data_IF_186893059838
#
_entry.id   IF_186893059838
#
_cell.length_a   1.000
_cell.length_b   1.000
_cell.length_c   1.000
_cell.angle_alpha   90.00
_cell.angle_beta   90.00
_cell.angle_gamma   90.00
#
_symmetry.space_group_name_H-M   'P 1'
#
loop_
_entity.id
_entity.type
_entity.pdbx_description
1 polymer ?
#
# COMPACT_ATOMS: atom_id res chain seq x y z
N UNK A 1 -4.38 -17.45 21.84
CA UNK A 1 -5.22 -16.24 20.43
C UNK A 1 -4.04 -16.09 19.88
N UNK A 2 -4.20 -16.22 18.16
CA UNK A 2 -3.07 -14.85 17.45
C UNK A 2 -3.54 -13.42 18.00
N UNK A 3 -2.86 -12.79 18.08
CA UNK A 3 -2.45 -11.14 18.47
C UNK A 3 -2.61 -10.22 17.04
N UNK A 4 -3.69 -9.53 17.20
CA UNK A 4 -3.68 -8.62 15.44
C UNK A 4 -2.87 -7.09 16.13
N UNK A 5 -2.79 -6.51 15.04
CA UNK A 5 -1.78 -5.13 15.47
C UNK A 5 -1.84 -4.53 13.81
N UNK A 6 -2.84 -3.26 14.07
CA UNK A 6 -2.49 -2.20 13.18
C UNK A 6 -1.90 -1.77 12.78
N UNK A 7 -1.19 -1.66 11.59
CA UNK A 7 -0.02 -0.89 11.32
C UNK A 7 -0.57 0.58 10.73
N UNK A 8 -0.26 1.40 11.54
CA UNK A 8 -0.94 2.48 10.57
C UNK A 8 0.18 3.77 10.23
N UNK A 9 -0.16 4.50 9.11
CA UNK A 9 0.46 5.32 8.74
C UNK A 9 0.08 6.59 9.08
N UNK A 10 0.52 8.00 9.00
CA UNK A 10 -0.70 9.54 9.52
C UNK A 10 1.12 10.28 9.51
N UNK A 11 0.77 11.42 9.44
CA UNK A 11 1.01 12.77 9.58
C UNK A 11 0.76 13.84 11.04
N UNK A 12 2.02 14.47 11.19
CA UNK A 12 1.83 15.29 11.95
C UNK A 12 0.72 15.00 13.25
N UNK A 13 0.43 13.57 13.53
CA UNK A 13 -0.02 13.35 14.61
C UNK A 13 -0.24 14.28 15.77
N UNK A 14 -1.15 14.51 16.75
CA UNK A 14 -0.62 15.62 18.09
C UNK A 14 -1.57 14.77 18.80
N UNK A 15 -2.72 14.11 18.95
CA UNK A 15 -3.47 13.38 19.83
C UNK A 15 -3.87 11.77 19.01
N UNK A 16 -3.01 10.93 19.94
CA UNK A 16 -3.14 9.32 19.99
C UNK A 16 -4.23 8.80 20.42
N UNK A 17 -5.08 9.19 21.01
CA UNK A 17 -6.43 9.00 21.85
C UNK A 17 -7.27 9.72 20.85
N UNK A 18 -7.34 10.85 20.41
CA UNK A 18 -8.69 11.03 19.13
C UNK A 18 -8.18 10.24 18.06
N UNK A 19 -6.98 9.97 17.50
CA UNK A 19 -7.21 9.09 16.24
C UNK A 19 -8.02 7.32 16.49
N UNK A 20 -7.31 7.02 17.77
CA UNK A 20 -8.16 6.12 18.36
C UNK A 20 -9.60 5.66 17.94
N UNK A 21 -10.10 6.80 18.38
CA UNK A 21 -11.90 6.59 18.41
C UNK A 21 -12.35 7.43 17.44
N UNK A 22 -11.61 7.77 16.41
CA UNK A 22 -11.72 8.22 15.07
C UNK A 22 -12.03 6.90 14.27
N UNK A 23 -10.81 6.40 14.33
CA UNK A 23 -10.54 5.01 14.07
C UNK A 23 -11.31 3.80 14.71
N UNK A 24 -12.14 3.98 15.67
CA UNK A 24 -12.87 2.84 16.52
C UNK A 24 -11.53 1.60 16.55
N UNK A 25 -10.25 2.07 16.93
CA UNK A 25 -9.44 0.94 17.44
C UNK A 25 -10.13 0.11 18.41
N UNK A 26 -9.87 -1.59 17.94
CA UNK A 26 -10.16 -2.41 18.86
C UNK A 26 -9.26 -3.47 19.15
N UNK A 27 -7.74 -3.20 18.76
CA UNK A 27 -6.65 -3.87 18.82
C UNK A 27 -5.26 -3.34 19.26
N UNK A 28 -4.16 -3.75 19.52
CA UNK A 28 -3.14 -3.39 19.48
C UNK A 28 -2.73 -2.83 17.98
N UNK A 29 -1.83 -1.51 18.04
CA UNK A 29 -1.46 -0.77 16.84
C UNK A 29 -0.27 -0.59 17.29
N UNK A 30 0.71 0.07 16.21
CA UNK A 30 1.72 0.25 15.69
C UNK A 30 1.23 1.65 14.89
N UNK A 31 1.56 2.82 15.10
CA UNK A 31 1.92 4.17 14.54
C UNK A 31 3.08 4.95 14.21
N UNK A 32 3.21 5.23 12.99
CA UNK A 32 3.85 5.79 12.06
C UNK A 32 3.77 7.28 12.02
N UNK A 33 3.72 8.15 12.77
CA UNK A 33 3.97 9.21 12.42
C UNK A 33 4.73 10.18 11.93
N UNK A 34 4.44 10.70 10.42
CA UNK A 34 5.65 11.32 9.80
C UNK A 34 5.58 13.00 10.48
N UNK A 35 6.35 13.36 10.57
CA UNK A 35 6.75 15.01 11.56
C UNK A 35 8.06 15.44 11.39
N UNK A 36 8.32 16.57 11.76
CA UNK A 36 9.39 17.21 11.33
C UNK A 36 10.41 16.87 13.01
N UNK A 37 10.00 15.91 13.77
CA UNK A 37 10.75 15.72 15.22
C UNK A 37 11.23 14.08 15.41
N UNK A 38 11.09 13.52 16.23
CA UNK A 38 11.98 12.07 16.76
C UNK A 38 11.26 11.83 17.48
N UNK A 39 10.65 11.10 17.84
CA UNK A 39 9.47 11.24 19.25
C UNK A 39 8.85 9.09 19.15
N UNK A 40 9.32 8.58 20.88
CA UNK A 40 8.90 7.17 20.91
C UNK A 40 7.80 7.80 21.90
N UNK A 41 6.60 7.41 21.99
CA UNK A 41 5.52 7.17 22.89
C UNK A 41 4.62 6.16 22.61
N UNK A 42 3.68 5.70 24.18
CA UNK A 42 2.84 4.39 23.94
C UNK A 42 1.54 4.95 24.66
N UNK A 43 0.39 4.69 24.63
CA UNK A 43 -0.57 4.56 25.38
C UNK A 43 -1.53 3.26 25.91
N UNK A 44 -2.02 3.35 26.84
CA UNK A 44 -3.10 2.22 26.49
C UNK A 44 -4.47 2.72 26.08
N UNK A 45 -5.21 1.99 25.32
CA UNK A 45 -6.64 2.34 24.75
C UNK A 45 -7.37 1.46 25.11
N UNK A 46 -8.39 1.22 25.78
CA UNK A 46 -9.44 0.30 25.69
C UNK A 46 -8.55 -1.15 26.20
N UNK A 47 -8.04 -1.63 26.93
CA UNK A 47 -6.84 -2.70 27.49
C UNK A 47 -5.71 -2.88 26.13
N UNK A 48 -5.60 -2.55 24.85
CA UNK A 48 -4.99 -2.58 23.98
C UNK A 48 -3.87 -1.53 23.95
N UNK A 49 -2.52 -1.97 23.63
CA UNK A 49 -1.07 -1.01 23.28
C UNK A 49 -0.97 -0.17 22.14
N UNK A 50 -0.96 0.68 22.11
CA UNK A 50 -0.85 1.94 21.07
C UNK A 50 0.45 2.44 21.23
N UNK A 51 1.51 2.07 20.55
CA UNK A 51 2.61 2.66 20.21
C UNK A 51 2.81 3.44 18.98
N UNK A 52 3.31 4.57 19.60
CA UNK A 52 3.39 5.92 18.44
C UNK A 52 5.28 6.36 17.97
N UNK A 53 5.83 6.06 16.88
CA UNK A 53 7.37 6.46 16.72
C UNK A 53 6.80 7.49 15.40
N UNK A 54 7.50 8.72 15.94
CA UNK A 54 7.38 9.83 15.57
C UNK A 54 8.48 9.77 14.45
N UNK A 55 8.81 10.06 13.26
CA UNK A 55 10.35 10.12 12.49
C UNK A 55 10.12 11.74 11.48
N UNK A 56 11.37 12.34 11.83
CA UNK A 56 11.27 13.21 10.80
C UNK A 56 12.22 13.26 9.47
N UNK A 57 10.71 12.30 8.79
CA UNK A 57 10.97 12.19 7.47
C UNK A 57 9.41 12.28 6.58
N UNK A 58 9.53 11.97 5.60
CA UNK A 58 8.05 12.00 4.25
C UNK A 58 8.41 10.96 4.00
N UNK A 59 6.94 9.73 3.34
CA UNK A 59 6.78 9.18 2.08
C UNK A 59 6.10 7.86 2.90
N UNK A 60 4.89 7.67 2.19
CA UNK A 60 4.03 6.71 2.70
C UNK A 60 4.74 5.02 2.61
N UNK A 61 5.52 4.41 1.65
CA UNK A 61 6.26 3.44 1.43
C UNK A 61 7.57 2.98 2.85
N UNK A 62 7.84 4.74 3.37
CA UNK A 62 8.92 4.65 4.38
C UNK A 62 8.29 4.30 5.55
N UNK A 63 7.19 5.06 5.86
CA UNK A 63 6.14 5.05 6.90
C UNK A 63 5.93 3.07 7.10
N UNK A 64 5.81 2.39 6.03
CA UNK A 64 4.50 1.67 6.20
C UNK A 64 6.17 0.44 6.21
N UNK A 65 6.96 0.83 6.03
CA UNK A 65 8.90 -0.01 6.01
C UNK A 65 8.70 0.09 7.25
N UNK A 66 8.41 1.18 7.92
CA UNK A 66 9.00 1.40 9.33
C UNK A 66 8.18 0.60 10.49
N UNK A 67 6.72 0.18 9.75
CA UNK A 67 6.05 -0.67 10.95
C UNK A 67 6.17 -1.53 10.39
N UNK A 68 6.47 -2.18 9.80
CA UNK A 68 7.11 -3.79 9.05
C UNK A 68 8.14 -4.29 10.04
N UNK A 69 9.28 -3.20 10.28
CA UNK A 69 10.17 -3.63 10.98
C UNK A 69 10.00 -3.53 12.70
N UNK A 70 9.11 -2.58 12.89
CA UNK A 70 9.03 -2.86 14.29
C UNK A 70 7.70 -3.95 14.83
N UNK A 71 7.22 -4.18 14.21
CA UNK A 71 5.66 -4.73 14.30
C UNK A 71 5.75 -6.08 15.48
N UNK A 72 4.62 -6.28 16.19
CA UNK A 72 5.03 -7.42 16.97
C UNK A 72 3.93 -8.55 17.20
N UNK A 73 2.68 -7.94 16.38
CA UNK A 73 1.52 -9.01 16.16
C UNK A 73 1.86 -9.95 15.71
N UNK A 74 1.21 -11.20 15.64
CA UNK A 74 0.83 -12.28 14.54
C UNK A 74 -0.03 -11.68 13.31
N UNK A 75 -0.95 -11.46 13.74
CA UNK A 75 -1.11 -10.74 11.90
C UNK A 75 -1.02 -9.43 12.14
N UNK A 76 -0.55 -8.91 11.03
CA UNK A 76 -0.34 -7.47 11.05
C UNK A 76 -1.47 -6.81 9.94
N UNK A 77 -2.31 -5.90 10.04
CA UNK A 77 -3.33 -5.21 9.51
C UNK A 77 -2.77 -3.64 8.92
N UNK A 78 -2.44 -3.86 7.52
CA UNK A 78 -1.93 -2.07 7.33
C UNK A 78 -2.99 -0.98 7.46
N UNK A 79 -2.98 0.30 7.45
CA UNK A 79 -4.06 0.71 7.63
C UNK A 79 -3.51 2.35 7.31
N UNK A 80 -4.79 3.19 6.74
CA UNK A 80 -4.12 4.69 7.09
C UNK A 80 -5.20 5.27 7.58
N UNK A 81 -4.82 6.59 8.31
CA UNK A 81 -4.79 7.16 9.48
C UNK A 81 -6.64 8.13 9.02
N UNK A 82 -7.56 7.81 8.17
CA UNK A 82 -8.59 8.09 7.65
C UNK A 82 -9.45 6.89 7.47
N UNK A 83 -8.94 5.65 7.55
CA UNK A 83 -9.63 4.69 8.28
C UNK A 83 -11.09 4.46 9.16
N UNK A 84 -12.13 3.84 9.24
CA UNK A 84 -13.12 3.23 10.35
C UNK A 84 -13.27 2.28 10.28
N UNK A 85 -12.79 1.47 11.46
CA UNK A 85 -13.24 -0.50 11.58
C UNK A 85 -14.70 0.12 12.08
N UNK A 86 -15.34 -1.35 11.98
CA UNK A 86 -16.30 -2.13 12.44
C UNK A 86 -16.09 -2.42 13.72
N UNK A 87 -16.92 -2.72 14.84
CA UNK A 87 -17.03 -3.09 16.01
C UNK A 87 -16.20 -4.75 15.93
N UNK A 88 -16.51 -5.30 14.93
CA UNK A 88 -15.79 -7.16 15.05
C UNK A 88 -14.70 -6.82 14.09
N UNK A 89 -13.84 -6.09 13.54
CA UNK A 89 -12.86 -6.01 12.51
C UNK A 89 -11.82 -7.17 12.94
N UNK A 90 -11.86 -7.00 14.23
CA UNK A 90 -10.18 -7.70 15.06
C UNK A 90 -10.63 -9.42 15.10
N UNK A 91 -11.63 -9.48 15.69
CA UNK A 91 -12.74 -10.82 15.85
C UNK A 91 -12.58 -11.44 14.19
N UNK A 92 -13.37 -10.81 13.27
CA UNK A 92 -13.26 -11.37 11.96
C UNK A 92 -12.09 -11.36 10.85
N UNK A 93 -10.68 -10.50 11.24
CA UNK A 93 -9.78 -10.82 10.86
C UNK A 93 -9.34 -12.45 11.20
N UNK A 94 -9.18 -12.49 12.47
CA UNK A 94 -8.58 -13.73 13.06
C UNK A 94 -9.48 -14.74 13.06
N UNK A 95 -10.89 -15.11 13.08
CA UNK A 95 -11.27 -15.97 12.27
C UNK A 95 -11.11 -16.34 11.13
N UNK A 96 -11.14 -15.72 10.30
CA UNK A 96 -11.19 -15.90 8.93
C UNK A 96 -9.68 -16.32 8.48
N UNK A 97 -8.27 -15.86 9.13
CA UNK A 97 -6.98 -16.50 9.35
C UNK A 97 -7.43 -17.90 10.14
N UNK A 98 -7.84 -18.40 10.89
CA UNK A 98 -8.10 -19.56 11.39
C UNK A 98 -8.86 -20.61 10.35
N UNK A 99 -10.24 -19.98 9.91
CA UNK A 99 -11.08 -20.74 8.52
C UNK A 99 -10.02 -20.93 7.12
N UNK A 100 -9.04 -20.22 7.38
CA UNK A 100 -8.42 -20.33 6.04
C UNK A 100 -6.89 -20.43 6.46
N UNK A 101 -6.58 -21.64 7.12
CA UNK A 101 -4.54 -21.80 7.68
C UNK A 101 -3.80 -21.79 6.76
N UNK A 102 -4.46 -21.91 5.17
CA UNK A 102 -2.81 -21.92 3.80
C UNK A 102 -3.13 -20.26 3.52
N UNK A 103 -3.46 -19.14 3.96
CA UNK A 103 -3.79 -17.99 4.10
C UNK A 103 -2.52 -17.45 4.23
N UNK A 104 -1.33 -16.77 3.64
CA UNK A 104 -0.38 -16.22 4.26
C UNK A 104 -0.72 -14.87 4.12
N UNK A 105 -1.97 -14.02 3.58
CA UNK A 105 -2.80 -13.05 3.98
C UNK A 105 -3.52 -12.91 2.80
N UNK A 106 -4.75 -12.25 3.73
CA UNK A 106 -5.99 -12.11 3.11
C UNK A 106 -6.11 -10.34 2.88
N UNK A 107 -6.98 -10.08 1.64
CA UNK A 107 -7.77 -8.89 1.40
C UNK A 107 -8.94 -8.48 1.44
N UNK A 108 -9.15 -7.91 2.50
CA UNK A 108 -10.75 -7.86 3.11
C UNK A 108 -10.90 -6.78 2.17
N UNK A 109 -12.76 -6.67 2.61
CA UNK A 109 -13.78 -5.55 1.97
C UNK A 109 -13.36 -4.04 2.49
N UNK A 110 -12.96 -2.99 2.39
CA UNK A 110 -12.94 -1.60 2.53
C UNK A 110 -13.83 -0.67 1.80
N UNK A 111 -14.69 -0.25 2.76
CA UNK A 111 -16.06 0.45 1.48
C UNK A 111 -15.16 2.01 1.52
N UNK A 112 -15.55 2.48 0.64
CA UNK A 112 -15.15 4.08 0.12
C UNK A 112 -16.58 4.75 0.42
N UNK A 113 -16.82 5.78 1.41
CA UNK A 113 -17.75 6.30 1.89
C UNK A 113 -18.59 7.49 0.59
N UNK A 114 -17.02 8.00 0.22
CA UNK A 114 -17.40 9.09 -0.58
C UNK A 114 -17.20 9.06 -1.80
N UNK A 115 -16.83 7.66 -2.86
CA UNK A 115 -16.43 7.21 -4.05
C UNK A 115 -16.68 6.90 -4.91
N UNK A 116 -17.29 6.91 -5.97
CA UNK A 116 -17.54 5.91 -7.45
C UNK A 116 -16.82 5.33 -7.47
N UNK A 117 -15.34 5.61 -7.63
CA UNK A 117 -14.44 4.92 -7.67
C UNK A 117 -13.63 3.40 -7.30
N UNK A 118 -14.66 3.30 -5.84
CA UNK A 118 -14.48 1.97 -5.09
C UNK A 118 -14.63 0.59 -5.87
N UNK A 119 -13.74 -0.19 -5.86
CA UNK A 119 -14.06 -1.53 -6.70
C UNK A 119 -14.47 -2.60 -6.53
N UNK A 120 -15.24 -3.29 -6.98
CA UNK A 120 -16.48 -4.22 -7.00
C UNK A 120 -15.98 -4.82 -5.64
N UNK A 121 -17.07 -4.95 -5.02
CA UNK A 121 -16.97 -5.97 -3.29
C UNK A 121 -16.40 -7.27 -3.96
N UNK A 122 -15.76 -7.54 -3.02
CA UNK A 122 -15.77 -8.95 -2.86
C UNK A 122 -16.70 -10.12 -2.07
N UNK A 123 -17.02 -10.58 -3.09
CA UNK A 123 -18.14 -11.70 -2.94
C UNK A 123 -18.24 -13.30 -2.52
N UNK A 124 -16.80 -13.65 -2.52
CA UNK A 124 -16.93 -14.60 -2.12
C UNK A 124 -14.97 -15.12 -1.65
N UNK A 125 -14.80 -15.83 -0.65
CA UNK A 125 -13.15 -16.58 -1.08
C UNK A 125 -12.75 -17.17 -2.00
N UNK A 126 -11.38 -16.62 -2.29
CA UNK A 126 -10.41 -16.86 -3.15
C UNK A 126 -9.62 -16.55 -3.43
N UNK A 127 -8.74 -17.19 -4.10
CA UNK A 127 -7.26 -17.14 -4.33
C UNK A 127 -6.89 -15.76 -4.92
N UNK A 128 -6.32 -14.79 -4.28
CA UNK A 128 -5.74 -13.59 -5.61
C UNK A 128 -4.31 -14.19 -6.45
N UNK A 129 -4.11 -14.00 -7.72
CA UNK A 129 -3.64 -14.35 -8.90
C UNK A 129 -2.74 -12.51 -8.87
N UNK A 130 -1.35 -12.79 -9.67
CA UNK A 130 -0.49 -10.99 -9.75
C UNK A 130 -1.57 -10.64 -10.45
N UNK A 131 -1.97 -10.73 -11.15
CA UNK A 131 -3.31 -9.82 -11.87
C UNK A 131 -3.95 -8.92 -11.28
N UNK A 132 -4.54 -9.98 -10.25
CA UNK A 132 -5.86 -9.48 -9.80
C UNK A 132 -5.43 -8.36 -8.85
N UNK A 133 -4.01 -8.75 -7.97
CA UNK A 133 -3.30 -7.95 -7.02
C UNK A 133 -3.70 -6.27 -7.01
N UNK A 134 -3.53 -6.01 -8.41
CA UNK A 134 -3.14 -5.15 -9.01
C UNK A 134 -4.68 -4.21 -8.66
N UNK A 135 -5.21 -4.88 -8.21
CA UNK A 135 -6.93 -3.94 -7.80
C UNK A 135 -7.34 -3.65 -6.50
N UNK A 136 -5.88 -4.15 -5.63
CA UNK A 136 -6.67 -3.98 -4.62
C UNK A 136 -5.51 -2.90 -3.73
N UNK A 137 -5.71 -1.93 -3.02
CA UNK A 137 -4.48 -1.02 -1.99
C UNK A 137 -4.39 -2.11 -1.16
N UNK A 138 -3.14 -1.32 -0.29
CA UNK A 138 -2.63 -1.87 1.08
C UNK A 138 -3.61 -2.15 2.18
N UNK A 139 -4.17 -0.78 2.51
CA UNK A 139 -5.58 -0.92 3.22
C UNK A 139 -6.30 -1.80 3.77
N UNK A 140 -6.51 -2.38 2.50
CA UNK A 140 -6.80 -4.17 2.40
C UNK A 140 -6.87 -5.09 3.44
N UNK A 141 -5.19 -5.19 3.67
CA UNK A 141 -4.02 -6.43 3.42
C UNK A 141 -4.23 -6.76 5.19
N UNK A 142 -4.36 -7.81 5.53
CA UNK A 142 -4.09 -8.50 6.83
C UNK A 142 -2.47 -9.54 6.31
N UNK A 143 -1.58 -9.77 7.49
CA UNK A 143 -0.64 -10.40 6.40
C UNK A 143 -0.67 -11.35 8.05
N UNK A 144 -0.17 -12.32 8.07
CA UNK A 144 0.47 -13.44 8.86
C UNK A 144 2.15 -13.33 9.23
N UNK A 145 2.07 -12.31 10.12
CA UNK A 145 4.03 -12.10 10.75
C UNK A 145 4.60 -13.11 10.04
N UNK A 146 4.61 -14.11 10.60
CA UNK A 146 5.73 -15.20 9.89
C UNK A 146 5.82 -15.54 8.68
N UNK A 147 4.75 -15.14 7.84
CA UNK A 147 4.61 -15.23 6.53
C UNK A 147 6.14 -14.46 6.06
N UNK A 148 5.90 -13.29 6.57
CA UNK A 148 7.33 -12.41 5.90
C UNK A 148 8.37 -12.86 6.30
N UNK A 149 8.67 -13.45 7.60
CA UNK A 149 10.25 -13.79 7.91
C UNK A 149 11.23 -14.58 7.04
N UNK A 150 12.02 -14.06 6.35
CA UNK A 150 12.93 -14.63 5.22
C UNK A 150 12.23 -13.83 3.99
N UNK A 151 11.49 -13.04 4.32
CA UNK A 151 11.35 -12.88 2.65
C UNK A 151 11.62 -12.00 1.81
N UNK A 152 12.20 -10.83 2.94
CA UNK A 152 12.03 -9.78 2.36
C UNK A 152 11.50 -8.90 1.44
N UNK A 153 10.35 -9.06 2.03
CA UNK A 153 9.33 -7.94 1.47
C UNK A 153 9.46 -6.82 1.74
N UNK A 154 9.32 -5.42 1.00
CA UNK A 154 9.00 -4.02 1.69
C UNK A 154 8.15 -3.12 0.79
N UNK A 155 7.45 -2.38 1.08
CA UNK A 155 7.15 -1.48 0.13
C UNK A 155 8.00 -0.63 -0.71
N UNK A 156 8.11 -0.35 -2.18
CA UNK A 156 9.04 0.56 -3.13
C UNK A 156 8.93 1.93 -2.42
N UNK A 157 9.98 2.62 -1.98
CA UNK A 157 10.45 3.84 -1.00
C UNK A 157 10.34 4.53 -2.52
N UNK A 158 10.51 4.57 -3.90
CA UNK A 158 10.10 5.19 -4.74
C UNK A 158 8.97 5.61 -4.92
N UNK A 159 7.75 5.04 -5.01
CA UNK A 159 6.79 4.93 -4.94
C UNK A 159 5.79 5.31 -3.92
N UNK A 160 4.83 6.04 -4.26
CA UNK A 160 3.92 6.20 -2.98
C UNK A 160 3.51 7.59 -2.33
N UNK A 161 2.65 7.87 -1.96
CA UNK A 161 2.37 9.56 -1.95
C UNK A 161 3.38 10.15 -0.75
N UNK A 162 4.12 10.96 -1.26
CA UNK A 162 5.59 11.83 -0.58
C UNK A 162 6.47 11.32 -1.79
N UNK A 163 6.54 9.89 -2.49
CA UNK A 163 7.82 9.62 -3.19
C UNK A 163 7.65 10.89 -4.56
N UNK A 164 8.95 10.23 -5.14
CA UNK A 164 9.10 10.40 -6.61
C UNK A 164 7.84 10.08 -7.78
N UNK A 165 7.68 8.88 -7.07
CA UNK A 165 6.62 8.22 -8.08
C UNK A 165 5.30 8.25 -7.72
N UNK A 166 4.31 9.12 -7.23
CA UNK A 166 3.05 9.53 -6.61
C UNK A 166 2.17 8.39 -6.28
N UNK A 167 2.38 7.23 -6.79
CA UNK A 167 1.53 5.83 -6.40
C UNK A 167 2.19 4.48 -6.82
N UNK A 168 1.58 3.25 -6.76
CA UNK A 168 1.75 2.43 -7.12
C UNK A 168 2.71 1.26 -6.48
N UNK A 169 2.97 2.29 -5.11
CA UNK A 169 3.97 0.88 -3.80
C UNK A 169 2.50 -0.17 -3.32
N UNK A 170 1.32 -0.19 -3.35
CA UNK A 170 0.59 -1.25 -2.96
C UNK A 170 0.38 -2.36 -4.48
N UNK A 171 0.83 -2.06 -5.36
CA UNK A 171 0.43 -2.86 -6.28
C UNK A 171 1.78 -3.64 -6.79
N UNK A 172 3.03 -2.93 -6.24
CA UNK A 172 4.56 -3.77 -6.02
C UNK A 172 4.15 -4.40 -4.85
N UNK A 173 3.98 -4.19 -4.30
CA UNK A 173 3.87 -4.91 -3.09
C UNK A 173 3.28 -5.94 -2.86
N UNK A 174 2.07 -5.96 -3.42
CA UNK A 174 1.01 -7.10 -3.48
C UNK A 174 1.87 -8.42 -4.46
N UNK A 175 2.54 -7.50 -5.73
CA UNK A 175 3.12 -8.37 -6.52
C UNK A 175 4.27 -9.27 -6.14
N UNK A 176 4.99 -8.22 -5.17
CA UNK A 176 5.93 -8.52 -4.52
C UNK A 176 6.18 -10.14 -3.72
N UNK A 177 4.73 -9.50 -2.61
CA UNK A 177 4.04 -10.81 -1.85
C UNK A 177 4.25 -12.13 -2.35
N UNK A 178 3.19 -11.99 -3.40
CA UNK A 178 3.42 -13.12 -4.33
C UNK A 178 4.22 -14.15 -5.42
N UNK A 179 5.27 -12.76 -5.46
CA UNK A 179 6.47 -13.59 -6.00
C UNK A 179 7.30 -14.12 -5.08
N UNK A 180 7.48 -14.11 -4.09
CA UNK A 180 7.94 -14.31 -2.79
C UNK A 180 7.17 -15.81 -2.75
N UNK A 181 6.35 -16.36 -3.23
CA UNK A 181 5.73 -17.71 -3.27
C UNK A 181 4.60 -17.38 -1.74
N UNK A 182 4.01 -15.89 -1.39
CA UNK A 182 3.03 -16.04 -0.17
C UNK A 182 1.84 -16.49 -0.77
N UNK A 183 1.03 -17.00 -0.56
CA UNK A 183 -0.20 -17.00 -1.07
C UNK A 183 -1.44 -15.81 -0.49
N UNK A 184 -2.19 -15.36 -1.30
CA UNK A 184 -2.83 -14.11 -1.34
C UNK A 184 -4.13 -14.77 -1.37
N UNK A 185 -4.92 -14.61 -0.65
CA UNK A 185 -6.56 -14.83 -0.68
C UNK A 185 -7.19 -13.59 -0.61
N UNK A 186 -8.66 -14.05 -0.76
CA UNK A 186 -9.31 -12.34 -0.55
C UNK A 186 -10.90 -13.07 0.05
N UNK A 187 -11.32 -12.61 0.85
CA UNK A 187 -12.43 -12.37 1.70
C UNK A 187 -13.65 -11.87 1.73
N UNK A 188 -15.23 -12.13 1.36
CA UNK A 188 -15.89 -11.16 1.36
C UNK A 188 -16.31 -10.56 2.70
N UNK A 189 -15.81 -10.48 3.48
CA UNK A 189 -15.72 -10.20 4.90
C UNK A 189 -15.55 -8.35 5.08
N UNK A 190 -16.24 -7.40 5.54
CA UNK A 190 -15.71 -5.91 5.67
C UNK A 190 -15.60 -6.07 6.97
N UNK A 191 -14.19 -5.35 7.20
CA UNK A 191 -13.38 -4.87 8.07
C UNK A 191 -13.58 -3.49 8.70
N UNK A 192 -13.23 -2.35 7.32
CA UNK A 192 -13.57 -0.73 7.45
C UNK A 192 -14.18 -0.02 6.39
N UNK A 193 -14.42 0.69 6.78
CA UNK A 193 -14.93 2.21 5.48
C UNK A 193 -13.61 3.32 5.58
N UNK A 194 -13.79 4.27 4.76
CA UNK A 194 -12.51 4.78 4.13
C UNK A 194 -13.36 6.26 4.00
N UNK A 195 -12.92 7.66 4.00
CA UNK A 195 -13.16 8.46 4.02
C UNK A 195 -12.38 9.13 2.87
N UNK A 196 -12.56 8.87 1.56
CA UNK A 196 -11.70 9.35 0.69
C UNK A 196 -11.77 10.94 -0.06
N UNK A 197 -12.75 12.07 0.52
CA UNK A 197 -12.62 13.08 0.20
C UNK A 197 -11.53 14.13 0.61
N UNK A 198 -10.25 13.76 0.67
CA UNK A 198 -9.05 14.37 0.74
C UNK A 198 -7.77 14.03 0.56
N UNK A 199 -8.58 12.52 -0.71
CA UNK A 199 -7.47 12.24 -1.19
C UNK A 199 -6.65 13.07 -2.24
N UNK A 200 -5.28 13.01 -1.76
CA UNK A 200 -4.00 13.97 -1.90
C UNK A 200 -3.39 13.32 -2.69
N UNK A 201 -2.99 11.95 -3.32
CA UNK A 201 -2.53 11.58 -4.69
C UNK A 201 -2.96 11.48 -5.47
N UNK A 202 -4.05 12.01 -6.16
CA UNK A 202 -4.80 12.48 -7.29
C UNK A 202 -5.03 13.52 -8.03
N UNK A 203 -3.84 14.40 -8.55
CA UNK A 203 -4.13 15.81 -9.41
C UNK A 203 -4.41 15.72 -10.63
N UNK A 204 -5.55 14.92 -10.74
CA UNK A 204 -5.59 14.64 -12.51
C UNK A 204 -5.03 13.75 -13.24
N UNK A 205 -5.72 13.97 -14.27
CA UNK A 205 -5.18 12.64 -15.49
C UNK A 205 -4.01 13.51 -16.22
N UNK A 206 -3.15 13.68 -15.89
CA UNK A 206 -1.41 15.26 -16.92
C UNK A 206 -0.52 14.40 -16.72
N UNK A 207 0.86 15.13 -17.29
CA UNK A 207 1.81 14.11 -17.60
C UNK A 207 2.66 13.47 -16.50
N UNK A 208 2.61 13.99 -15.35
CA UNK A 208 2.97 13.47 -13.89
C UNK A 208 2.29 12.05 -13.97
N UNK A 209 1.12 12.07 -13.68
CA UNK A 209 0.50 11.25 -13.90
C UNK A 209 0.72 9.89 -14.84
N UNK A 210 0.80 10.01 -15.99
CA UNK A 210 1.54 9.44 -17.28
C UNK A 210 2.51 8.80 -16.78
N UNK A 211 3.91 9.82 -16.36
CA UNK A 211 4.80 9.19 -16.69
C UNK A 211 5.33 8.24 -15.12
N UNK A 212 4.54 8.78 -14.20
CA UNK A 212 4.37 7.65 -13.03
C UNK A 212 4.03 5.88 -13.34
N UNK A 213 2.59 6.26 -14.04
CA UNK A 213 2.70 5.28 -14.46
C UNK A 213 3.28 4.24 -15.42
N UNK A 214 4.11 5.12 -16.44
CA UNK A 214 5.32 4.38 -17.18
C UNK A 214 6.46 3.79 -16.60
N UNK A 215 6.87 4.38 -14.98
CA UNK A 215 7.60 4.10 -14.10
C UNK A 215 7.50 2.86 -12.90
N UNK A 216 6.16 2.62 -12.34
CA UNK A 216 5.21 1.43 -12.14
C UNK A 216 5.44 0.58 -13.24
N UNK A 217 5.34 0.40 -14.87
CA UNK A 217 5.00 -0.61 -15.48
C UNK A 217 6.37 -1.16 -15.92
N UNK A 218 7.83 -0.21 -15.85
CA UNK A 218 9.13 -0.51 -16.07
C UNK A 218 9.45 -1.55 -14.14
N UNK A 219 8.75 -1.33 -13.33
CA UNK A 219 9.34 -1.50 -11.79
C UNK A 219 8.74 -2.97 -11.74
N UNK A 220 7.42 -2.90 -12.06
CA UNK A 220 6.74 -4.35 -12.06
C UNK A 220 6.36 -5.51 -13.38
N UNK A 221 7.00 -5.00 -15.09
CA UNK A 221 7.09 -5.96 -15.41
C UNK A 221 8.03 -5.44 -16.34
N UNK A 222 9.52 -5.05 -16.35
CA UNK A 222 10.83 -4.55 -17.13
C UNK A 222 10.57 -5.22 -18.41
N UNK A 223 10.34 -6.64 -18.56
CA UNK A 223 11.00 -7.43 -20.16
C UNK A 223 9.81 -6.76 -21.19
N UNK A 224 8.68 -6.17 -20.51
CA UNK A 224 7.31 -6.33 -21.54
C UNK A 224 6.96 -5.21 -21.47
N UNK A 225 7.34 -3.94 -20.59
CA UNK A 225 7.26 -2.68 -20.02
C UNK A 225 6.90 -1.78 -21.21
N UNK A 226 7.12 -1.57 -22.86
CA UNK A 226 7.25 -0.74 -23.94
C UNK A 226 6.21 -1.20 -24.12
N UNK A 227 5.51 -2.90 -24.41
CA UNK A 227 4.62 -3.28 -25.35
C UNK A 227 3.19 -2.79 -24.35
N UNK A 228 3.30 -2.72 -22.96
CA UNK A 228 2.58 -2.45 -21.91
C UNK A 228 1.84 -0.76 -22.21
N UNK A 229 3.14 0.20 -22.32
CA UNK A 229 3.07 1.19 -22.26
C UNK A 229 2.27 1.34 -23.40
N UNK A 230 2.64 0.64 -24.45
CA UNK A 230 1.30 1.36 -25.95
C UNK A 230 -0.11 0.80 -25.63
N UNK A 231 -0.12 -0.53 -25.28
CA UNK A 231 -1.69 -1.11 -24.89
C UNK A 231 -2.17 0.02 -23.88
N UNK A 232 -1.11 0.27 -22.59
CA UNK A 232 -2.06 1.83 -21.92
C UNK A 232 -2.36 2.67 -22.35
N UNK A 233 -1.37 3.00 -23.31
CA UNK A 233 -1.97 4.66 -23.72
C UNK A 233 -2.69 4.68 -25.00
N UNK A 234 -3.22 3.75 -25.45
CA UNK A 234 -4.71 3.19 -26.39
C UNK A 234 -5.59 3.63 -25.73
N UNK A 235 -5.56 2.41 -24.22
CA UNK A 235 -6.61 2.50 -23.36
C UNK A 235 -6.91 3.76 -22.79
N UNK A 236 -5.90 4.31 -22.23
CA UNK A 236 -6.27 5.03 -21.08
C UNK A 236 -6.40 6.68 -22.06
N UNK A 237 -5.98 7.05 -23.27
CA UNK A 237 -6.15 8.26 -24.27
C UNK A 237 -7.96 7.88 -24.32
N UNK A 238 -8.53 7.18 -24.47
CA UNK A 238 -9.82 6.84 -24.34
C UNK A 238 -10.62 7.02 -23.38
N UNK A 239 -10.49 6.39 -21.93
CA UNK A 239 -11.10 6.16 -20.69
C UNK A 239 -10.51 7.77 -19.53
N UNK A 240 -9.61 8.08 -20.09
CA UNK A 240 -8.84 9.35 -19.10
C UNK A 240 -9.40 10.85 -20.07
N UNK A 241 -8.86 10.99 -21.18
CA UNK A 241 -9.19 12.14 -22.53
C UNK A 241 -10.17 11.56 -23.04
N UNK A 242 -11.20 11.07 -22.96
CA UNK A 242 -12.34 11.12 -24.24
C UNK A 242 -12.22 10.63 -24.96
N UNK A 243 -10.83 10.67 -25.91
CA UNK A 243 -10.52 10.30 -27.46
C UNK A 243 -9.20 10.06 -27.53
N UNK A 244 -8.82 8.99 -28.70
CA UNK A 244 -7.59 7.84 -29.32
C UNK A 244 -6.87 9.08 -29.72
N UNK A 245 -7.06 10.27 -29.85
CA UNK A 245 -5.99 11.31 -30.52
C UNK A 245 -4.67 12.01 -29.67
N UNK A 246 -5.11 11.41 -28.07
CA UNK A 246 -4.03 11.49 -27.31
C UNK A 246 -3.22 10.30 -27.25
N UNK A 247 -3.47 9.21 -27.79
CA UNK A 247 -2.90 8.01 -27.48
C UNK A 247 -0.92 7.94 -27.83
N UNK A 248 -1.16 8.88 -28.63
CA UNK A 248 0.82 9.14 -29.15
C UNK A 248 1.25 10.57 -27.91
N UNK A 249 0.58 10.83 -27.56
CA UNK A 249 1.11 11.66 -26.28
C UNK A 249 1.55 11.32 -24.94
N UNK A 250 0.12 10.69 -24.38
CA UNK A 250 -0.07 9.52 -23.73
C UNK A 250 1.59 8.62 -23.58
N UNK A 251 1.66 7.99 -24.85
CA UNK A 251 2.89 6.84 -25.00
C UNK A 251 4.21 7.75 -24.87
N UNK A 252 4.10 8.94 -25.61
CA UNK A 252 5.75 9.82 -24.81
C UNK A 252 6.15 9.54 -23.52
N UNK A 253 4.92 10.18 -22.87
CA UNK A 253 4.67 10.21 -20.98
C UNK A 253 5.50 8.90 -20.30
N UNK A 254 4.80 7.30 -20.86
CA UNK A 254 4.57 6.39 -20.51
C UNK A 254 6.72 6.20 -20.59
N UNK A 255 6.94 6.36 -22.09
CA UNK A 255 8.19 6.14 -22.48
C UNK A 255 9.33 7.04 -21.48
N UNK A 256 8.98 8.23 -21.24
CA UNK A 256 9.80 9.06 -20.39
C UNK A 256 9.62 8.47 -18.95
N UNK A 257 8.80 8.07 -18.56
CA UNK A 257 8.57 7.68 -16.86
C UNK A 257 9.08 6.12 -16.82
N UNK A 258 9.08 5.08 -18.16
CA UNK A 258 10.32 4.20 -18.29
C UNK A 258 11.75 4.60 -18.17
N UNK A 259 12.09 5.50 -19.13
CA UNK A 259 13.17 5.90 -19.06
C UNK A 259 13.87 6.44 -17.68
N UNK A 260 13.25 7.25 -17.17
CA UNK A 260 13.35 8.16 -16.09
C UNK A 260 13.64 6.91 -14.80
N UNK A 261 12.95 5.81 -14.51
CA UNK A 261 13.20 4.64 -13.76
C UNK A 261 14.37 4.10 -13.69
N UNK A 262 14.38 3.74 -14.98
CA UNK A 262 15.75 2.94 -15.12
C UNK A 262 17.27 3.88 -15.32
N UNK A 263 16.87 5.19 -15.21
CA UNK A 263 17.81 6.49 -15.10
C UNK A 263 18.27 5.89 -13.36
N UNK A 264 17.23 6.17 -12.41
CA UNK A 264 17.46 6.00 -11.11
C UNK A 264 17.62 4.40 -10.77
N UNK A 265 17.23 3.68 -11.05
CA UNK A 265 18.09 2.60 -10.37
C UNK A 265 18.88 2.01 -11.04
N UNK A 266 19.73 2.70 -12.16
CA UNK A 266 20.83 2.43 -12.59
C UNK A 266 22.45 3.13 -11.78
N UNK A 267 21.61 4.50 -11.10
CA UNK A 267 22.34 5.35 -10.30
C UNK A 267 22.45 5.09 -9.33
N UNK A 268 21.27 4.42 -8.51
CA UNK A 268 21.38 3.70 -7.25
C UNK A 268 22.37 2.72 -7.21
N UNK A 269 22.45 1.82 -7.82
CA UNK A 269 23.19 0.67 -8.31
C UNK A 269 24.80 0.89 -7.96
N UNK A 270 25.29 2.09 -8.90
CA UNK A 270 26.55 2.50 -8.90
C UNK A 270 27.03 2.85 -7.29
N UNK A 271 25.83 3.45 -6.68
CA UNK A 271 26.61 4.33 -5.46
C UNK A 271 26.39 3.08 -4.34
N UNK A 272 25.95 1.98 -4.36
CA UNK A 272 25.60 1.35 -3.71
C UNK A 272 27.13 0.22 -3.84
N UNK A 273 27.47 -0.02 -5.47
CA UNK A 273 28.56 -0.45 -5.86
C UNK A 273 30.41 0.28 -5.20
N UNK A 274 30.39 1.26 -5.17
CA UNK A 274 31.01 2.67 -5.05
C UNK A 274 31.42 2.48 -3.51
N UNK A 275 30.38 2.04 -2.38
CA UNK A 275 30.46 1.85 -1.29
C UNK A 275 31.08 0.42 -0.08
N UNK A 276 31.03 -0.20 -1.37
CA UNK A 276 31.54 -1.55 -0.87
C UNK A 276 32.74 -2.01 -1.30
N UNK A 277 33.48 -1.02 -2.06
CA UNK A 277 35.19 -0.58 -2.96
C UNK A 277 35.65 -0.13 -1.60
N UNK A 278 34.76 0.15 -0.46
CA UNK A 278 35.92 1.13 0.76
C UNK A 278 36.12 0.46 2.13
#
# INVERSE_FOLDING_TARGET
>A
MASLQLLIATMNLTDIIGLCDEMHIASDALIINQADSVKYEYVFYHGYKIECYTFAERGLSRSRNNALLRCTGDILCIADDDMVYTDTYREDIINEFQKHPEADALVFNVTALNDERSGKPIEKYARVGKRESREYGSVHIAIKKRALIGKNVYFNTLFGSGAMYSCGEDTLFLKELIEKGLKLYKSPIRIASVDMSDSTWFKGYNEKYFKDKGALIEAAYPRISGLLAILQSVRNSKKCMGSYKYAAKIFSYYISGIADYRKVISEGDVAEGENIKK
#
